data_IF_893498571146
#
_entry.id   IF_893498571146
#
_cell.length_a   1.000
_cell.length_b   1.000
_cell.length_c   1.000
_cell.angle_alpha   90.00
_cell.angle_beta   90.00
_cell.angle_gamma   90.00
#
_symmetry.space_group_name_H-M   'P 1'
#
loop_
_entity.id
_entity.type
_entity.pdbx_description
1 polymer ?
#
# COMPACT_ATOMS: atom_id res chain seq x y z
N UNK A 1 -2.64 -4.76 -11.15
CA UNK A 1 -2.43 -5.44 -9.75
C UNK A 1 -1.86 -4.16 -9.09
N UNK A 2 -2.68 -4.97 -7.61
CA UNK A 2 -1.62 -3.84 -6.37
C UNK A 2 -1.39 -5.01 -5.79
N UNK A 3 0.33 -4.81 -5.45
CA UNK A 3 0.80 -5.00 -4.31
C UNK A 3 1.66 -4.23 -3.40
N UNK A 4 1.33 -4.60 -1.90
CA UNK A 4 2.23 -3.96 -0.96
C UNK A 4 3.03 -4.97 -0.47
N UNK A 5 4.82 -4.66 -0.55
CA UNK A 5 5.38 -5.54 0.15
C UNK A 5 5.57 -5.15 1.65
N UNK A 6 6.27 -5.95 2.41
CA UNK A 6 6.53 -5.47 3.84
C UNK A 6 7.89 -5.54 4.44
N UNK A 7 8.91 -5.73 3.20
CA UNK A 7 10.45 -5.73 3.79
C UNK A 7 11.24 -4.25 3.64
N UNK A 8 11.94 -3.74 3.82
CA UNK A 8 12.62 -2.57 3.83
C UNK A 8 13.04 -1.99 2.51
N UNK A 9 12.52 -0.74 2.10
CA UNK A 9 12.13 -0.16 0.96
C UNK A 9 13.21 -0.39 0.27
N UNK A 10 14.69 -0.02 0.85
CA UNK A 10 16.16 -0.09 0.53
C UNK A 10 16.46 -1.43 -0.07
N UNK A 11 15.86 -2.57 0.73
CA UNK A 11 16.06 -4.03 -0.44
C UNK A 11 14.92 -3.85 -1.50
N UNK A 12 14.02 -3.17 -2.05
CA UNK A 12 13.75 -3.45 -3.14
C UNK A 12 14.03 -3.44 -4.34
N UNK A 13 14.18 -3.63 -5.53
CA UNK A 13 14.61 -3.38 -6.52
C UNK A 13 14.16 -1.82 -7.19
N UNK A 14 15.27 -1.33 -8.06
CA UNK A 14 14.66 -0.25 -8.26
C UNK A 14 12.94 -0.26 -9.60
N UNK A 15 12.39 -1.30 -10.23
CA UNK A 15 11.09 -1.69 -10.76
C UNK A 15 10.48 -2.05 -9.52
N UNK A 16 10.68 -2.83 -8.47
CA UNK A 16 9.47 -3.03 -6.89
C UNK A 16 8.94 -1.55 -6.65
N UNK A 17 10.28 -0.83 -6.03
CA UNK A 17 10.21 0.62 -5.23
C UNK A 17 9.21 1.19 -6.32
N UNK A 18 9.40 1.42 -7.82
CA UNK A 18 8.44 2.29 -8.58
C UNK A 18 7.15 1.74 -8.59
N UNK A 19 7.22 0.20 -8.51
CA UNK A 19 5.66 -0.02 -8.89
C UNK A 19 5.03 0.22 -7.65
N UNK A 20 5.67 -0.18 -6.22
CA UNK A 20 4.89 0.07 -5.56
C UNK A 20 4.58 1.27 -5.36
N UNK A 21 5.05 2.58 -5.06
CA UNK A 21 5.09 3.96 -5.05
C UNK A 21 3.70 4.28 -6.00
N UNK A 22 3.73 3.63 -6.88
CA UNK A 22 2.34 4.01 -7.63
C UNK A 22 1.30 3.12 -7.68
N UNK A 23 1.55 2.05 -6.75
CA UNK A 23 0.30 1.15 -7.07
C UNK A 23 -0.12 1.18 -5.23
N UNK A 24 0.18 1.14 -4.65
CA UNK A 24 -0.22 1.71 -2.66
C UNK A 24 -0.91 2.54 -2.86
N UNK A 25 -0.92 3.77 -2.94
CA UNK A 25 -1.93 4.66 -2.98
C UNK A 25 -3.52 4.27 -3.67
N UNK A 26 -3.64 3.41 -4.60
CA UNK A 26 -4.75 3.27 -5.14
C UNK A 26 -5.99 2.11 -4.18
N UNK A 27 -5.16 2.12 -3.10
CA UNK A 27 -5.51 1.72 -1.58
C UNK A 27 -6.88 2.16 -0.77
N UNK A 28 -6.14 3.52 -0.73
CA UNK A 28 -6.95 4.36 -0.16
C UNK A 28 -8.42 4.95 -1.15
N UNK A 29 -8.21 4.90 -2.41
CA UNK A 29 -9.43 5.04 -3.04
C UNK A 29 -10.31 4.07 -2.80
N UNK A 30 -9.96 2.68 -3.03
CA UNK A 30 -10.64 1.56 -2.74
C UNK A 30 -11.21 1.59 -1.34
N UNK A 31 -10.62 1.68 -0.47
CA UNK A 31 -11.21 1.84 1.18
C UNK A 31 -12.37 3.38 1.39
N UNK A 32 -12.29 4.50 0.15
CA UNK A 32 -13.39 5.42 0.29
C UNK A 32 -14.43 4.74 0.01
N UNK A 33 -14.37 3.85 -0.89
CA UNK A 33 -15.54 3.58 -1.91
C UNK A 33 -15.59 2.27 -1.00
N UNK A 34 -15.44 1.82 -0.26
CA UNK A 34 -15.89 0.70 0.75
C UNK A 34 -16.80 1.33 2.21
N UNK A 35 -16.07 2.65 2.21
CA UNK A 35 -16.62 3.41 3.23
C UNK A 35 -18.20 3.77 2.63
N UNK A 36 -17.96 4.64 1.57
CA UNK A 36 -19.40 4.59 0.98
C UNK A 36 -20.42 3.33 1.40
N UNK A 37 -20.01 2.13 0.66
CA UNK A 37 -20.54 0.75 0.77
C UNK A 37 -21.40 0.62 2.33
N UNK A 38 -20.70 1.41 3.31
CA UNK A 38 -21.06 0.68 4.92
C UNK A 38 -19.88 -0.21 5.34
N UNK A 39 -18.63 -0.42 4.55
CA UNK A 39 -17.96 -1.20 5.16
C UNK A 39 -16.84 -0.83 6.44
N UNK A 40 -16.71 -1.55 7.47
CA UNK A 40 -16.42 -0.84 8.12
C UNK A 40 -14.86 -1.65 8.30
N UNK A 41 -13.53 -1.46 9.01
CA UNK A 41 -12.33 -2.10 9.33
C UNK A 41 -12.63 -3.28 9.82
N UNK A 42 -13.48 -4.31 10.99
CA UNK A 42 -13.90 -5.08 11.39
C UNK A 42 -14.41 -5.93 10.47
N UNK A 43 -14.87 -5.26 8.91
CA UNK A 43 -15.64 -6.31 8.01
C UNK A 43 -14.85 -7.80 7.57
N UNK A 44 -15.93 -9.09 7.57
CA UNK A 44 -15.50 -10.15 7.86
C UNK A 44 -14.47 -10.25 6.68
N UNK A 45 -14.85 -10.18 5.48
CA UNK A 45 -13.93 -10.29 3.68
C UNK A 45 -12.08 -9.48 4.09
N UNK A 46 -12.35 -8.45 5.35
CA UNK A 46 -11.00 -7.91 5.67
C UNK A 46 -10.11 -9.31 5.77
N UNK A 47 -8.70 -10.02 5.36
CA UNK A 47 -7.90 -11.18 6.38
C UNK A 47 -7.02 -10.64 7.38
N UNK A 48 -7.55 -11.38 8.51
CA UNK A 48 -6.69 -11.09 9.92
C UNK A 48 -5.22 -11.31 9.94
N UNK A 49 -4.76 -12.43 9.03
CA UNK A 49 -3.23 -12.83 8.83
C UNK A 49 -2.98 -12.03 7.27
N UNK A 50 -2.03 -11.62 7.03
CA UNK A 50 -1.06 -11.33 6.27
C UNK A 50 -0.90 -12.64 4.79
N UNK A 51 -1.46 -12.28 3.46
CA UNK A 51 -1.74 -13.00 1.91
C UNK A 51 -1.05 -12.37 1.46
N UNK A 52 -1.02 -13.02 0.20
CA UNK A 52 -0.50 -12.95 -0.37
C UNK A 52 -2.10 -13.61 -2.08
N UNK A 53 -2.13 -12.58 -2.97
CA UNK A 53 -2.99 -12.80 -3.83
C UNK A 53 -4.74 -12.49 -3.46
N UNK A 54 -5.80 -13.34 -3.43
CA UNK A 54 -6.80 -13.11 -3.14
C UNK A 54 -6.66 -12.64 -1.61
N UNK A 55 -7.09 -11.39 -1.80
CA UNK A 55 -7.67 -10.66 -0.17
C UNK A 55 -6.14 -10.07 -0.18
N UNK A 56 -4.99 -10.50 -0.40
CA UNK A 56 -3.95 -9.32 -0.38
C UNK A 56 -4.59 -7.59 0.01
N UNK A 57 -5.08 -6.87 -1.09
CA UNK A 57 -5.51 -5.81 -0.60
C UNK A 57 -6.24 -5.39 0.16
N UNK A 58 -7.40 -6.22 0.31
CA UNK A 58 -8.28 -6.34 1.78
C UNK A 58 -7.82 -6.32 2.68
N UNK A 59 -6.17 -6.83 3.36
CA UNK A 59 -5.93 -7.14 4.50
C UNK A 59 -5.17 -5.86 4.67
N UNK A 60 -5.14 -4.85 3.91
CA UNK A 60 -4.58 -3.34 4.31
C UNK A 60 -5.59 -2.61 4.47
N UNK A 61 -7.04 -2.82 4.46
CA UNK A 61 -8.63 -1.87 4.29
C UNK A 61 -8.25 -1.41 6.19
N UNK A 62 -7.89 -2.52 7.28
CA UNK A 62 -8.08 -2.23 7.97
C UNK A 62 -6.51 -1.29 8.88
N UNK A 63 -5.73 -1.07 8.17
CA UNK A 63 -4.35 -0.83 8.30
C UNK A 63 -3.61 0.39 7.02
N UNK A 64 -4.88 1.73 7.34
CA UNK A 64 -4.48 2.75 6.41
C UNK A 64 -3.40 3.39 7.01
N UNK A 65 -2.71 3.39 8.33
CA UNK A 65 -1.38 4.21 9.05
C UNK A 65 -0.03 3.55 9.04
N UNK A 66 -0.54 2.50 8.74
CA UNK A 66 0.66 1.67 7.87
C UNK A 66 1.08 1.98 6.55
N UNK A 67 0.14 2.13 5.61
CA UNK A 67 0.02 2.74 4.34
C UNK A 67 0.40 3.76 3.93
N UNK A 68 0.47 4.40 4.71
CA UNK A 68 0.90 6.39 4.87
C UNK A 68 2.31 6.10 5.47
N UNK A 69 2.81 5.37 6.50
CA UNK A 69 4.27 5.62 6.29
C UNK A 69 4.99 4.72 5.81
N UNK A 70 3.98 3.68 4.94
CA UNK A 70 5.29 3.03 3.89
C UNK A 70 5.31 4.08 2.70
N UNK A 71 3.82 4.89 2.52
CA UNK A 71 4.18 5.51 1.23
C UNK A 71 5.40 6.39 1.15
N UNK A 72 5.60 7.18 2.93
CA UNK A 72 6.49 7.99 3.02
C UNK A 72 8.04 7.44 2.98
N UNK A 73 7.69 6.30 3.42
CA UNK A 73 9.23 5.53 3.35
C UNK A 73 9.94 5.16 1.51
N UNK A 74 8.54 4.91 0.80
CA UNK A 74 8.85 4.38 -0.44
C UNK A 74 9.39 5.61 -0.78
N UNK A 75 8.71 7.04 -1.21
CA UNK A 75 9.37 8.55 -1.36
C UNK A 75 10.61 8.49 -1.12
N UNK A 76 10.50 8.75 0.14
CA UNK A 76 12.06 8.81 0.67
C UNK A 76 13.48 7.80 -0.13
N UNK A 77 13.21 7.03 -0.05
CA UNK A 77 13.66 5.99 -0.62
C UNK A 77 13.97 6.36 -2.43
N UNK A 78 12.46 6.57 -2.97
CA UNK A 78 12.78 6.90 -4.29
C UNK A 78 13.86 8.46 -4.75
N UNK A 79 13.86 8.88 -3.56
CA UNK A 79 14.71 10.44 -3.16
C UNK A 79 16.17 9.36 -3.44
N UNK A 80 16.17 9.32 -2.15
CA UNK A 80 17.53 8.92 -2.31
C UNK A 80 18.39 7.80 -3.15
N UNK A 81 17.62 7.57 -3.92
CA UNK A 81 18.23 7.36 -5.00
C UNK A 81 18.10 7.88 -6.35
N UNK A 82 17.78 9.21 -6.45
CA UNK A 82 17.67 10.00 -7.37
C UNK A 82 16.70 10.31 -8.56
N UNK A 83 15.40 9.35 -8.00
CA UNK A 83 14.17 9.79 -8.53
C UNK A 83 13.25 10.90 -8.15
N UNK A 84 12.45 11.26 -9.27
CA UNK A 84 11.75 12.52 -8.70
C UNK A 84 10.36 11.92 -8.41
N UNK A 85 9.58 11.30 -7.50
CA UNK A 85 8.25 11.46 -7.09
C UNK A 85 7.29 12.60 -7.44
N UNK A 86 6.13 12.33 -8.07
CA UNK A 86 5.75 13.55 -8.15
C UNK A 86 4.24 13.57 -7.40
N UNK A 87 4.14 12.53 -6.45
CA UNK A 87 2.82 13.07 -5.12
C UNK A 87 3.96 12.42 -3.61
N UNK A 88 4.42 13.75 -3.16
CA UNK A 88 4.99 13.71 -1.81
C UNK A 88 3.76 13.67 -0.81
#
# INVERSE_FOLDING_TARGET
>A
MTRINCIPPAELTGPHLVAEYRELPRVFALVRAAIQRGEAPQDSRNPQQYTLGAGHVRFFYARLGYLAKRQAALIAEMQARGYAPQFT
#
